data_IF_876426920944
#
_entry.id   IF_876426920944
#
_cell.length_a   1.000
_cell.length_b   1.000
_cell.length_c   1.000
_cell.angle_alpha   90.00
_cell.angle_beta   90.00
_cell.angle_gamma   90.00
#
_symmetry.space_group_name_H-M   'P 1'
#
loop_
_entity.id
_entity.type
_entity.pdbx_description
1 polymer ?
#
# COMPACT_ATOMS: atom_id res chain seq x y z
N UNK A 1 14.84 1.56 19.75
CA UNK A 1 15.22 1.35 18.64
C UNK A 1 16.02 2.70 18.26
N UNK A 2 17.45 2.29 18.61
CA UNK A 2 18.21 3.95 18.45
C UNK A 2 18.64 4.42 16.86
N UNK A 3 18.34 3.47 16.05
CA UNK A 3 17.85 3.53 14.46
C UNK A 3 16.68 4.66 14.44
N UNK A 4 15.98 4.33 14.63
CA UNK A 4 14.30 4.88 14.74
C UNK A 4 13.89 6.79 14.52
N UNK A 5 15.38 7.19 15.70
CA UNK A 5 15.24 8.84 15.39
C UNK A 5 15.95 9.36 14.48
N UNK A 6 16.51 8.46 13.43
CA UNK A 6 17.18 8.80 11.96
C UNK A 6 15.66 8.29 10.93
N UNK A 7 15.53 7.55 10.19
CA UNK A 7 14.66 6.65 10.21
C UNK A 7 13.45 7.34 10.05
N UNK A 8 12.74 8.11 11.28
CA UNK A 8 11.18 8.68 11.50
C UNK A 8 9.83 7.64 11.14
N UNK A 9 10.27 6.57 11.08
CA UNK A 9 8.60 6.22 10.63
C UNK A 9 7.56 5.53 11.58
N UNK A 10 7.59 6.09 12.65
CA UNK A 10 6.54 5.69 13.13
C UNK A 10 5.84 7.36 13.97
N UNK A 11 5.10 7.24 13.98
CA UNK A 11 4.26 8.78 14.50
C UNK A 11 4.63 8.93 15.94
N UNK A 12 4.47 10.25 16.31
CA UNK A 12 5.37 10.00 17.42
C UNK A 12 4.46 10.17 18.94
N UNK A 13 5.03 9.44 19.67
CA UNK A 13 4.13 8.99 21.38
C UNK A 13 3.35 7.84 20.57
N UNK A 14 3.44 7.38 19.52
CA UNK A 14 2.83 5.86 19.22
C UNK A 14 3.51 4.60 19.86
N UNK A 15 5.00 4.49 19.71
CA UNK A 15 6.13 3.54 20.30
C UNK A 15 6.22 3.45 21.80
N UNK A 16 6.08 2.20 22.33
CA UNK A 16 6.26 1.98 23.63
C UNK A 16 6.68 0.69 24.15
N UNK A 17 8.10 0.79 23.60
CA UNK A 17 8.88 -0.28 24.59
C UNK A 17 8.29 -1.67 25.28
N UNK A 18 8.20 -0.88 26.83
CA UNK A 18 7.54 -1.69 27.90
C UNK A 18 6.53 -1.91 27.81
N UNK A 19 5.08 -1.77 27.05
CA UNK A 19 4.17 -2.23 26.34
C UNK A 19 4.54 -3.67 25.68
N UNK A 20 5.44 -3.41 24.62
CA UNK A 20 5.62 -4.67 23.48
C UNK A 20 5.87 -5.56 24.26
N UNK A 21 7.28 -5.50 25.29
CA UNK A 21 7.74 -6.18 26.27
C UNK A 21 6.67 -7.12 26.68
N UNK A 22 5.77 -5.93 27.69
CA UNK A 22 4.77 -7.22 28.06
C UNK A 22 4.02 -7.71 27.61
N UNK A 23 3.78 -7.05 26.11
CA UNK A 23 2.84 -8.19 25.29
C UNK A 23 3.42 -9.53 24.84
N UNK A 24 4.13 -8.90 24.38
CA UNK A 24 5.98 -10.63 24.05
C UNK A 24 5.07 -11.50 25.22
N UNK A 25 5.53 -11.04 26.52
CA UNK A 25 5.54 -11.85 27.74
C UNK A 25 4.11 -12.51 28.37
N UNK A 26 2.97 -11.93 27.99
CA UNK A 26 1.77 -12.51 28.35
C UNK A 26 1.75 -13.86 27.74
N UNK A 27 1.04 -14.80 28.64
CA UNK A 27 1.06 -16.02 28.75
C UNK A 27 -0.18 -16.39 27.51
N UNK A 28 -0.32 -16.76 26.43
CA UNK A 28 -1.34 -16.74 25.55
C UNK A 28 -1.92 -18.59 26.36
N UNK A 29 -3.86 -17.61 26.18
CA UNK A 29 -4.37 -18.49 27.24
C UNK A 29 -4.17 -20.07 26.82
N UNK A 30 -4.73 -21.39 28.14
CA UNK A 30 -4.52 -22.70 27.75
C UNK A 30 -5.29 -23.13 26.65
N UNK A 31 -5.87 -22.76 25.96
CA UNK A 31 -6.48 -23.21 24.78
C UNK A 31 -5.11 -23.79 23.72
N UNK A 32 -5.23 -25.25 23.65
CA UNK A 32 -3.72 -25.84 22.77
C UNK A 32 -4.05 -24.69 21.45
N UNK A 33 -4.57 -24.03 20.54
CA UNK A 33 -4.39 -23.38 19.64
C UNK A 33 -3.13 -22.56 19.68
N UNK A 34 -2.22 -23.26 19.00
CA UNK A 34 -1.02 -22.52 18.04
C UNK A 34 -1.67 -21.17 17.12
N UNK A 35 -0.99 -20.09 18.09
CA UNK A 35 -1.33 -18.62 17.31
C UNK A 35 -0.48 -18.37 16.15
N UNK A 36 -0.85 -18.15 14.99
CA UNK A 36 -0.37 -18.42 13.61
C UNK A 36 0.90 -17.27 13.59
N UNK A 37 0.54 -15.79 14.49
CA UNK A 37 1.40 -14.53 14.47
C UNK A 37 1.50 -14.16 15.53
N UNK A 38 1.81 -15.29 16.43
CA UNK A 38 2.56 -15.33 17.64
C UNK A 38 3.80 -14.75 17.66
N UNK A 39 3.43 -13.54 18.40
CA UNK A 39 4.97 -12.68 18.73
C UNK A 39 5.31 -11.54 16.99
N UNK A 40 4.84 -11.61 16.62
CA UNK A 40 4.82 -11.41 15.42
C UNK A 40 4.81 -9.52 15.36
N UNK A 41 5.56 -8.72 15.09
CA UNK A 41 5.67 -7.49 15.63
C UNK A 41 4.88 -6.61 14.25
N UNK A 42 3.95 -5.84 14.25
CA UNK A 42 3.30 -5.10 13.06
C UNK A 42 3.26 -3.65 13.43
N UNK A 43 3.52 -2.67 11.85
CA UNK A 43 2.90 -1.45 12.44
C UNK A 43 1.62 -1.29 11.60
N UNK A 44 1.18 0.08 11.59
CA UNK A 44 0.04 0.38 11.29
C UNK A 44 -0.03 1.78 10.73
N UNK A 45 -0.35 1.85 9.20
CA UNK A 45 -0.45 3.40 8.79
C UNK A 45 -1.30 4.15 9.44
N UNK A 46 -1.27 5.41 9.59
CA UNK A 46 -1.32 6.34 10.57
C UNK A 46 -2.95 7.30 9.63
N UNK A 47 -3.78 6.31 8.60
CA UNK A 47 -4.84 6.61 8.62
C UNK A 47 -5.55 5.20 9.10
N UNK A 48 -5.26 4.03 9.43
CA UNK A 48 -5.85 3.39 9.59
C UNK A 48 -6.24 3.08 11.57
N UNK A 49 -7.25 2.85 12.19
CA UNK A 49 -7.72 2.67 13.05
C UNK A 49 -7.29 2.13 14.51
N UNK A 50 -6.48 2.20 15.04
CA UNK A 50 -5.98 1.69 16.69
C UNK A 50 -6.43 1.56 17.83
N UNK A 51 -7.17 1.40 18.59
CA UNK A 51 -7.83 1.45 19.73
C UNK A 51 -7.11 1.99 20.75
N UNK A 52 -6.76 2.65 21.22
CA UNK A 52 -5.74 3.38 22.82
C UNK A 52 -5.14 4.39 21.53
N UNK A 53 -5.23 4.72 20.05
CA UNK A 53 -4.25 5.39 19.61
C UNK A 53 -4.83 6.52 18.96
N UNK A 54 -4.85 7.69 18.28
CA UNK A 54 -4.99 8.82 18.12
C UNK A 54 -4.88 8.55 16.35
N UNK A 55 -5.82 8.75 15.18
CA UNK A 55 -5.28 8.57 13.97
C UNK A 55 -5.19 10.14 13.39
N UNK A 56 -4.34 10.83 12.62
CA UNK A 56 -3.70 11.87 12.82
C UNK A 56 -3.77 12.09 11.24
N UNK A 57 -3.34 10.79 10.32
CA UNK A 57 -3.84 10.85 8.78
C UNK A 57 -2.53 11.74 8.20
N UNK A 58 -1.36 12.01 9.10
CA UNK A 58 -0.01 13.08 8.65
C UNK A 58 -0.45 14.49 8.66
N UNK A 59 -1.70 14.85 9.18
CA UNK A 59 -2.25 16.22 9.29
C UNK A 59 -2.17 16.96 10.34
N UNK A 60 -2.35 18.16 10.32
CA UNK A 60 -2.30 19.56 11.49
C UNK A 60 -4.18 19.67 11.92
N UNK A 61 -4.86 18.76 11.35
CA UNK A 61 -6.42 19.12 11.75
C UNK A 61 -6.02 18.57 12.68
N UNK A 62 -7.81 18.78 13.65
CA UNK A 62 -8.11 18.20 14.99
C UNK A 62 -7.98 16.41 14.91
N UNK A 63 -7.84 15.08 15.22
CA UNK A 63 -7.68 14.13 15.34
C UNK A 63 -9.16 13.52 15.53
N UNK A 64 -9.75 14.50 16.86
CA UNK A 64 -11.06 13.95 16.39
C UNK A 64 -11.93 14.00 15.43
N UNK A 65 -11.71 14.30 14.75
CA UNK A 65 -12.62 14.10 12.80
C UNK A 65 -11.95 12.99 12.48
N UNK A 66 -11.25 12.01 13.13
CA UNK A 66 -10.91 10.98 12.15
C UNK A 66 -11.25 9.76 13.27
N UNK A 67 -11.87 10.22 15.00
CA UNK A 67 -12.19 9.08 15.64
C UNK A 67 -13.05 7.74 15.01
N UNK A 68 -12.60 6.53 15.13
CA UNK A 68 -13.23 5.86 14.43
C UNK A 68 -13.08 4.08 15.30
N UNK A 69 -14.02 3.14 15.02
CA UNK A 69 -13.86 1.76 15.82
C UNK A 69 -12.45 0.71 15.07
N UNK A 70 -11.41 0.44 15.66
CA UNK A 70 -10.49 -0.30 15.35
C UNK A 70 -10.63 -0.82 14.05
N UNK A 71 -9.74 -0.72 13.38
CA UNK A 71 -9.96 -1.56 11.80
C UNK A 71 -9.87 -2.79 12.09
N UNK A 72 -10.84 -3.85 11.16
CA UNK A 72 -10.87 -5.32 11.16
C UNK A 72 -9.52 -6.27 11.33
N UNK A 73 -8.75 -5.59 10.06
CA UNK A 73 -7.31 -6.05 9.89
C UNK A 73 -6.69 -6.05 10.99
N UNK A 74 -6.35 -4.37 11.73
CA UNK A 74 -5.77 -4.89 12.91
C UNK A 74 -6.49 -5.92 13.76
N UNK A 75 -7.58 -5.87 14.19
CA UNK A 75 -8.32 -6.84 15.58
C UNK A 75 -7.94 -8.30 14.80
N UNK A 76 -7.99 -8.60 13.57
CA UNK A 76 -7.83 -10.19 13.15
C UNK A 76 -6.16 -10.19 13.09
N UNK A 77 -5.29 -9.47 13.58
CA UNK A 77 -3.79 -9.88 14.01
C UNK A 77 -3.56 -9.94 14.85
N UNK A 78 -3.95 -9.29 15.83
CA UNK A 78 -3.82 -8.89 17.35
C UNK A 78 -4.52 -10.86 17.58
N UNK A 79 -5.64 -10.72 17.46
CA UNK A 79 -6.22 -12.43 17.44
C UNK A 79 -5.67 -13.16 17.34
N UNK A 80 -5.12 -13.45 16.14
CA UNK A 80 -3.16 -14.44 15.42
C UNK A 80 -2.74 -14.23 16.50
N UNK A 81 -2.46 -13.15 17.48
CA UNK A 81 -1.15 -13.53 18.37
C UNK A 81 0.01 -12.61 18.02
N UNK A 82 -0.07 -11.52 17.04
CA UNK A 82 0.71 -10.32 16.41
C UNK A 82 0.52 -9.53 17.63
N UNK A 83 1.76 -8.68 17.40
CA UNK A 83 1.76 -7.93 18.26
C UNK A 83 1.90 -5.93 17.85
N UNK A 84 1.13 -4.95 17.82
CA UNK A 84 1.14 -4.00 17.37
C UNK A 84 2.39 -3.06 18.05
N UNK A 85 3.07 -2.81 17.15
CA UNK A 85 4.31 -2.19 17.60
C UNK A 85 4.20 -0.48 17.56
N UNK A 86 3.52 0.14 15.91
CA UNK A 86 3.57 1.48 16.37
C UNK A 86 2.43 1.87 15.48
N UNK A 87 1.77 3.56 15.53
CA UNK A 87 1.38 3.89 14.28
C UNK A 87 2.50 4.41 13.25
N UNK A 88 2.73 3.68 11.85
CA UNK A 88 3.54 4.50 10.96
C UNK A 88 3.05 5.73 10.34
N UNK A 89 4.04 6.19 10.30
CA UNK A 89 3.70 7.57 9.52
C UNK A 89 3.34 7.52 7.68
N UNK A 90 2.47 8.45 7.35
CA UNK A 90 1.77 8.48 6.14
C UNK A 90 1.70 10.00 5.61
N UNK A 91 1.73 10.51 4.17
CA UNK A 91 1.64 11.59 3.22
C UNK A 91 0.24 11.95 4.19
N UNK A 92 -0.21 13.08 4.19
CA UNK A 92 -1.29 13.53 4.66
C UNK A 92 -2.27 13.46 4.17
N UNK A 93 -3.21 12.43 4.40
CA UNK A 93 -4.31 12.03 4.07
C UNK A 93 -3.90 11.09 2.50
N UNK A 94 -2.61 10.55 2.88
CA UNK A 94 -2.17 9.30 1.67
C UNK A 94 -2.29 10.09 0.17
N UNK A 95 -2.54 11.58 0.50
CA UNK A 95 -1.75 12.17 -0.61
C UNK A 95 -0.38 12.18 -0.98
N UNK A 96 -0.07 12.92 -1.54
CA UNK A 96 1.80 12.95 -2.56
C UNK A 96 2.88 13.55 -1.87
N UNK A 97 2.71 14.34 -0.43
CA UNK A 97 3.57 15.18 0.43
C UNK A 97 4.53 14.32 1.18
N UNK A 98 6.07 13.88 0.74
CA UNK A 98 6.65 13.54 0.95
C UNK A 98 6.87 13.89 2.88
N UNK A 99 6.94 12.98 3.84
CA UNK A 99 7.10 13.13 5.57
C UNK A 99 8.57 13.76 5.44
N UNK A 100 8.56 13.44 6.74
CA UNK A 100 10.37 12.98 7.29
C UNK A 100 10.31 12.18 7.67
N UNK A 101 10.04 10.81 7.15
CA UNK A 101 10.57 9.55 7.13
C UNK A 101 12.07 9.63 6.00
N UNK A 102 12.77 9.05 6.36
CA UNK A 102 13.66 8.55 5.40
C UNK A 102 13.93 7.18 5.02
N UNK A 103 15.03 6.76 3.81
CA UNK A 103 14.95 5.81 3.39
C UNK A 103 15.68 5.22 4.19
N UNK A 104 15.66 3.68 5.06
CA UNK A 104 16.50 2.90 5.87
C UNK A 104 17.94 2.77 4.77
N UNK A 105 17.75 2.42 3.55
CA UNK A 105 18.29 2.02 2.55
C UNK A 105 19.44 3.14 2.41
N UNK A 106 19.12 4.26 2.46
CA UNK A 106 20.17 5.44 2.17
C UNK A 106 19.43 6.95 2.71
N UNK A 107 19.30 7.34 3.91
CA UNK A 107 18.83 8.10 4.39
C UNK A 107 18.61 9.92 3.62
N UNK A 108 19.20 9.87 2.77
CA UNK A 108 19.48 10.75 2.09
C UNK A 108 18.02 11.14 1.06
N UNK A 109 17.76 9.83 0.98
CA UNK A 109 16.04 9.25 0.15
C UNK A 109 14.87 9.17 0.40
N UNK A 110 14.07 9.55 0.22
CA UNK A 110 12.72 9.15 0.54
C UNK A 110 12.41 7.74 0.13
N UNK A 111 11.51 7.04 1.38
CA UNK A 111 11.05 5.67 1.10
C UNK A 111 10.23 5.48 0.33
N UNK A 112 9.68 6.61 -0.26
CA UNK A 112 8.43 6.69 -1.20
C UNK A 112 7.10 7.18 -0.32
N UNK A 113 5.90 6.82 -0.95
CA UNK A 113 4.56 7.03 -0.28
C UNK A 113 3.10 6.61 -0.85
N UNK A 114 2.56 6.73 -0.21
CA UNK A 114 2.15 7.39 0.68
C UNK A 114 2.42 6.57 2.21
N UNK A 115 2.19 5.29 2.13
CA UNK A 115 3.05 4.62 2.94
C UNK A 115 4.55 4.42 3.59
N UNK A 116 5.26 6.10 3.80
CA UNK A 116 6.43 5.88 3.93
C UNK A 116 7.04 5.43 5.14
N UNK A 117 6.08 5.33 6.33
CA UNK A 117 6.64 5.06 7.75
C UNK A 117 6.69 3.17 7.50
N UNK A 118 5.65 2.75 6.78
CA UNK A 118 5.30 1.50 6.61
C UNK A 118 6.07 0.71 6.19
N UNK A 119 6.57 1.21 4.90
CA UNK A 119 7.73 0.37 4.26
C UNK A 119 9.23 0.56 5.02
N UNK A 120 9.35 1.87 5.30
CA UNK A 120 10.71 2.34 6.28
C UNK A 120 11.19 1.13 7.71
N UNK A 121 9.48 1.41 8.12
CA UNK A 121 9.89 0.56 9.99
C UNK A 121 10.00 -0.93 9.35
N UNK A 122 9.71 -1.77 8.22
CA UNK A 122 9.96 -3.01 7.58
C UNK A 122 11.44 -3.15 7.30
N UNK A 123 11.89 -2.34 6.33
CA UNK A 123 13.01 -2.18 5.72
C UNK A 123 14.00 -2.01 7.22
N UNK A 124 13.79 -1.20 8.17
CA UNK A 124 14.43 -1.23 8.98
C UNK A 124 14.45 -2.27 10.11
N UNK A 125 13.43 -3.03 10.13
CA UNK A 125 13.70 -4.41 11.07
C UNK A 125 13.21 -3.92 12.36
N UNK A 126 12.22 -2.39 12.21
CA UNK A 126 11.55 -2.12 13.46
C UNK A 126 10.29 -2.65 13.66
N UNK A 127 9.48 -3.79 12.59
CA UNK A 127 8.40 -3.99 12.57
C UNK A 127 8.79 -5.91 11.58
N UNK A 128 8.25 -6.95 11.52
CA UNK A 128 8.26 -7.93 10.86
C UNK A 128 6.91 -7.72 9.57
N UNK A 129 6.00 -7.57 10.01
CA UNK A 129 5.26 -6.46 8.66
C UNK A 129 4.41 -5.30 8.97
N UNK A 130 4.24 -4.83 8.27
CA UNK A 130 3.29 -2.98 8.24
C UNK A 130 2.32 -3.20 7.21
N UNK A 131 0.68 -2.56 7.83
CA UNK A 131 0.02 -2.19 6.77
C UNK A 131 -0.19 -1.14 6.71
N UNK A 132 -0.52 -0.84 5.43
CA UNK A 132 -0.69 0.25 4.62
C UNK A 132 -1.30 0.34 3.70
N UNK A 133 -1.73 1.32 2.90
CA UNK A 133 -3.26 1.61 1.90
C UNK A 133 -2.40 1.93 0.87
N UNK A 134 -3.19 1.42 -0.65
CA UNK A 134 -2.97 1.88 -1.82
C UNK A 134 -4.32 2.33 -2.70
N UNK A 135 -3.70 3.70 -3.14
CA UNK A 135 -4.54 3.73 -4.08
C UNK A 135 -4.35 4.03 -5.53
N UNK A 136 -3.26 4.65 -5.66
CA UNK A 136 -2.50 3.98 -7.31
C UNK A 136 -1.34 2.90 -6.65
N UNK A 137 -0.08 3.60 -6.05
CA UNK A 137 0.99 3.09 -6.01
C UNK A 137 1.82 2.97 -4.36
N UNK A 138 0.53 3.17 -3.79
CA UNK A 138 1.55 3.39 -2.02
C UNK A 138 1.56 2.54 -1.29
N UNK A 139 1.83 0.87 -1.76
CA UNK A 139 2.21 -0.05 -1.07
C UNK A 139 3.45 -0.52 -2.03
N UNK A 140 3.21 -0.56 -3.21
CA UNK A 140 3.96 -1.39 -3.95
C UNK A 140 5.21 -0.73 -4.05
N UNK A 141 5.28 0.88 -4.60
CA UNK A 141 6.14 1.78 -4.91
C UNK A 141 7.12 2.35 -3.03
N UNK A 142 6.88 2.34 -1.91
CA UNK A 142 7.55 2.88 -1.35
C UNK A 142 8.04 1.08 -1.00
N UNK A 143 7.50 -0.20 -1.18
CA UNK A 143 8.47 -1.64 -0.97
C UNK A 143 9.62 -1.39 -1.99
N UNK A 144 9.11 -1.22 -3.30
CA UNK A 144 10.16 -1.15 -4.10
C UNK A 144 11.48 -0.28 -3.53
N UNK A 145 11.08 0.99 -2.98
CA UNK A 145 11.82 2.02 -2.53
C UNK A 145 12.83 1.63 -1.66
N UNK A 146 12.52 0.99 -0.61
CA UNK A 146 12.96 0.05 0.62
C UNK A 146 13.38 -0.63 0.85
N UNK A 147 13.19 -2.08 -0.55
CA UNK A 147 13.80 -3.20 -0.84
C UNK A 147 13.15 -4.11 0.32
N UNK A 148 11.75 -3.92 0.07
CA UNK A 148 10.87 -4.92 0.59
C UNK A 148 9.89 -5.33 -0.09
N UNK A 149 8.86 -6.39 0.78
CA UNK A 149 7.70 -7.02 0.07
C UNK A 149 6.45 -6.34 0.11
N UNK A 150 5.87 -5.54 -1.18
CA UNK A 150 4.72 -4.78 -0.81
C UNK A 150 3.64 -5.90 -1.57
N UNK A 151 2.48 -6.21 -0.90
CA UNK A 151 1.46 -6.78 -1.38
C UNK A 151 0.21 -6.50 -1.06
N UNK A 152 -0.32 -5.91 -2.77
CA UNK A 152 -2.00 -5.64 -2.73
C UNK A 152 -2.39 -6.53 -3.19
N UNK A 153 -3.42 -7.03 -2.10
CA UNK A 153 -4.40 -7.73 -3.06
C UNK A 153 -5.62 -7.06 -4.00
N UNK A 154 -6.39 -7.99 -4.81
CA UNK A 154 -7.62 -7.38 -5.43
C UNK A 154 -8.49 -6.51 -4.25
N UNK A 155 -9.29 -5.99 -4.99
CA UNK A 155 -10.25 -4.83 -4.35
C UNK A 155 -11.30 -5.76 -3.14
N UNK A 156 -11.43 -5.34 -2.42
CA UNK A 156 -12.44 -5.71 -1.29
C UNK A 156 -11.86 -6.97 -0.62
N UNK A 157 -10.86 -7.84 -0.99
CA UNK A 157 -10.06 -8.91 -0.17
C UNK A 157 -9.40 -8.13 0.90
N UNK A 158 -9.38 -7.35 1.32
CA UNK A 158 -9.28 -6.66 3.10
C UNK A 158 -9.93 -5.93 3.26
N UNK A 159 -10.88 -6.26 4.29
CA UNK A 159 -11.54 -5.22 4.58
C UNK A 159 -11.05 -3.69 5.09
N UNK A 160 -12.07 -2.78 4.75
CA UNK A 160 -11.61 -1.48 4.68
C UNK A 160 -12.35 -0.28 6.18
N UNK A 161 -12.71 -1.39 6.95
CA UNK A 161 -13.47 -0.61 8.01
C UNK A 161 -12.28 -0.56 9.16
N UNK A 162 -12.57 1.02 9.69
CA UNK A 162 -11.78 1.51 10.21
C UNK A 162 -10.44 2.34 9.45
N UNK A 163 -10.53 2.50 8.48
CA UNK A 163 -9.75 3.38 7.45
C UNK A 163 -10.46 4.80 7.62
N UNK A 164 -9.67 5.37 6.83
CA UNK A 164 -9.70 6.94 6.82
C UNK A 164 -9.62 6.95 5.01
N UNK A 165 -10.35 6.94 4.06
CA UNK A 165 -10.35 6.47 2.46
C UNK A 165 -9.99 7.91 1.83
N UNK A 166 -9.02 7.45 0.77
CA UNK A 166 -8.68 8.90 0.01
C UNK A 166 -9.50 8.69 -1.01
N UNK A 167 -10.08 7.30 -1.65
CA UNK A 167 -10.52 6.98 -2.38
C UNK A 167 -11.73 5.84 -2.43
N UNK A 168 -12.80 6.21 -2.27
CA UNK A 168 -13.92 5.00 -1.96
C UNK A 168 -13.47 4.03 -3.30
N UNK A 169 -13.54 4.37 -4.05
CA UNK A 169 -13.12 2.83 -5.51
C UNK A 169 -11.99 2.69 -5.84
N UNK A 170 -10.83 3.06 -5.21
CA UNK A 170 -9.56 2.68 -5.58
C UNK A 170 -8.65 2.24 -4.32
N UNK A 171 -8.96 2.82 -3.02
CA UNK A 171 -8.39 1.92 -2.06
C UNK A 171 -8.62 0.95 -1.96
N UNK A 172 -7.07 0.70 -1.46
CA UNK A 172 -6.90 -0.79 -1.05
C UNK A 172 -6.42 -1.25 0.12
N UNK A 173 -6.14 -1.78 1.43
CA UNK A 173 -5.28 -2.12 2.00
C UNK A 173 -4.36 -3.39 1.45
N UNK A 174 -2.83 -3.32 2.10
CA UNK A 174 -1.94 -3.78 1.50
C UNK A 174 -0.73 -3.75 2.91
N UNK A 175 -0.25 -5.06 2.47
CA UNK A 175 1.01 -5.54 3.57
C UNK A 175 2.46 -5.46 3.08
N UNK A 176 3.11 -4.57 3.91
CA UNK A 176 4.48 -4.31 3.91
C UNK A 176 5.52 -5.77 4.77
N UNK A 177 6.35 -6.53 4.26
CA UNK A 177 6.66 -7.67 4.84
C UNK A 177 8.64 -7.69 4.38
N UNK A 178 9.08 -8.48 5.70
CA UNK A 178 10.67 -8.46 5.76
C UNK A 178 10.89 -9.84 4.18
N UNK A 179 10.24 -10.70 4.41
CA UNK A 179 10.28 -12.15 3.41
C UNK A 179 8.83 -12.93 2.94
N UNK A 180 8.83 -13.45 2.02
CA UNK A 180 7.44 -14.07 1.64
C UNK A 180 6.81 -15.30 3.21
N UNK A 181 7.82 -16.00 3.36
CA UNK A 181 7.64 -16.72 4.83
C UNK A 181 6.28 -15.77 5.55
N UNK A 182 6.77 -14.69 5.67
CA UNK A 182 6.05 -13.93 7.29
C UNK A 182 4.92 -13.56 6.32
N UNK A 183 4.92 -13.28 4.69
CA UNK A 183 3.68 -12.73 4.17
C UNK A 183 2.64 -13.87 4.34
N UNK A 184 2.97 -15.13 3.65
CA UNK A 184 2.35 -16.40 3.83
C UNK A 184 1.67 -16.51 4.89
N UNK A 185 1.88 -17.15 5.68
CA UNK A 185 1.33 -16.55 7.41
C UNK A 185 0.85 -15.75 7.76
N UNK A 186 0.46 -14.43 7.15
CA UNK A 186 -0.24 -13.44 7.55
C UNK A 186 -1.31 -13.31 6.61
N UNK A 187 -1.25 -13.36 5.26
CA UNK A 187 -2.48 -13.51 3.89
C UNK A 187 -3.25 -14.33 4.33
N UNK A 188 -3.94 -15.27 5.25
CA UNK A 188 -4.77 -16.11 5.62
C UNK A 188 -5.56 -15.63 6.83
N UNK A 189 -5.21 -14.76 7.63
CA UNK A 189 -5.66 -13.95 8.72
C UNK A 189 -6.48 -12.79 8.22
N UNK A 190 -5.62 -12.40 7.56
CA UNK A 190 -6.47 -10.71 6.90
C UNK A 190 -7.05 -10.46 5.50
N UNK A 191 -7.06 -11.36 4.45
CA UNK A 191 -7.27 -11.70 3.14
C UNK A 191 -8.84 -12.53 3.73
N UNK A 192 -9.53 -12.31 2.73
CA UNK A 192 -11.03 -12.66 2.60
C UNK A 192 -10.85 -13.75 2.02
N UNK A 193 -11.67 -15.06 2.26
CA UNK A 193 -11.55 -16.30 1.14
C UNK A 193 -9.91 -16.85 0.63
N UNK A 194 -9.37 -16.19 1.61
CA UNK A 194 -7.64 -16.85 1.07
C UNK A 194 -7.53 -18.74 1.30
N UNK A 195 -7.22 -18.55 -0.01
CA UNK A 195 -6.63 -20.25 -0.10
C UNK A 195 -5.54 -20.06 -1.20
N UNK A 196 -4.68 -21.10 -0.19
CA UNK A 196 -3.34 -21.51 -0.50
C UNK A 196 -3.59 -22.42 -2.28
N UNK A 197 -2.39 -21.43 -3.28
CA UNK A 197 -2.67 -22.51 -4.41
C UNK A 197 -2.11 -23.24 -4.40
N UNK A 198 -3.18 -24.58 -5.48
CA UNK A 198 -2.25 -25.49 -5.03
C UNK A 198 -1.13 -25.80 -5.38
N UNK A 199 0.25 -26.00 -5.48
CA UNK A 199 1.06 -26.12 -6.21
C UNK A 199 1.26 -27.28 -7.23
N UNK A 200 0.97 -26.48 -8.46
CA UNK A 200 0.90 -26.83 -9.91
C UNK A 200 2.19 -27.35 -10.60
N UNK A 201 3.09 -28.30 -10.01
CA UNK A 201 4.64 -27.85 -10.42
C UNK A 201 4.87 -28.08 -11.86
N UNK A 202 3.65 -28.68 -12.66
CA UNK A 202 3.69 -29.34 -13.82
C UNK A 202 3.22 -27.76 -15.31
N UNK A 203 3.28 -26.84 -14.69
CA UNK A 203 1.95 -25.86 -15.05
C UNK A 203 3.18 -24.70 -15.72
N UNK A 204 3.28 -24.89 -17.40
CA UNK A 204 4.67 -24.03 -17.78
C UNK A 204 3.87 -22.58 -17.48
N UNK A 205 4.80 -21.65 -16.80
CA UNK A 205 4.16 -20.33 -16.76
C UNK A 205 4.62 -19.36 -17.56
N UNK A 206 3.97 -18.56 -18.19
CA UNK A 206 3.57 -18.18 -19.39
C UNK A 206 3.77 -16.60 -18.73
N UNK A 207 4.94 -15.37 -18.52
CA UNK A 207 5.38 -14.46 -17.88
C UNK A 207 5.14 -13.01 -18.90
N UNK A 208 4.08 -12.16 -19.03
CA UNK A 208 3.81 -11.21 -19.58
C UNK A 208 4.71 -9.83 -19.35
N UNK A 209 5.90 -9.36 -20.88
CA UNK A 209 6.37 -8.48 -20.58
C UNK A 209 5.84 -7.65 -20.74
N UNK A 210 5.39 -6.16 -20.40
CA UNK A 210 5.03 -4.79 -21.23
C UNK A 210 6.37 -4.60 -21.97
N UNK A 211 5.96 -3.83 -23.17
CA UNK A 211 6.82 -3.09 -24.05
C UNK A 211 5.66 -2.00 -24.65
N UNK A 212 6.58 -1.11 -25.13
CA UNK A 212 6.47 0.33 -25.51
C UNK A 212 6.59 1.38 -24.77
N UNK A 213 5.12 2.21 -24.71
CA UNK A 213 5.05 3.32 -24.29
C UNK A 213 4.87 2.98 -22.46
N UNK A 214 4.46 1.98 -22.09
CA UNK A 214 4.65 1.51 -20.87
C UNK A 214 5.93 1.83 -19.98
N UNK A 215 6.64 1.24 -20.95
CA UNK A 215 8.13 1.07 -20.65
C UNK A 215 9.16 2.39 -20.59
N UNK A 216 8.31 3.57 -21.17
CA UNK A 216 9.23 4.78 -21.86
C UNK A 216 8.95 5.91 -20.51
N UNK A 217 8.25 5.19 -19.46
CA UNK A 217 7.97 6.13 -18.35
C UNK A 217 9.62 5.98 -17.06
N UNK A 218 10.12 4.82 -17.94
CA UNK A 218 11.16 4.44 -16.48
C UNK A 218 12.57 5.23 -17.02
N UNK A 219 13.34 5.36 -16.48
CA UNK A 219 14.79 6.15 -16.45
C UNK A 219 15.80 4.71 -17.19
N UNK A 220 16.84 5.22 -17.65
CA UNK A 220 17.49 4.14 -18.21
C UNK A 220 18.27 3.12 -17.30
N UNK A 221 18.45 3.94 -16.23
CA UNK A 221 19.23 3.03 -15.17
C UNK A 221 17.82 1.67 -14.61
N UNK A 222 16.84 2.01 -14.38
CA UNK A 222 15.88 0.87 -14.47
C UNK A 222 15.63 0.34 -15.36
N UNK A 223 15.37 0.53 -16.59
CA UNK A 223 15.38 -0.14 -17.99
C UNK A 223 16.76 -1.23 -17.60
N UNK A 224 17.93 -1.23 -17.33
CA UNK A 224 18.66 -1.76 -17.43
C UNK A 224 18.72 -2.91 -16.42
N UNK A 225 18.31 -2.53 -15.08
CA UNK A 225 17.76 -3.38 -13.99
C UNK A 225 16.63 -4.73 -14.65
N UNK A 226 15.67 -4.04 -15.43
CA UNK A 226 14.44 -4.71 -15.86
C UNK A 226 14.69 -5.57 -16.80
N UNK A 227 15.63 -5.33 -17.96
CA UNK A 227 16.07 -6.07 -18.55
C UNK A 227 16.98 -7.07 -18.39
N UNK A 228 17.68 -6.94 -16.81
CA UNK A 228 18.49 -7.60 -17.26
C UNK A 228 17.71 -9.14 -15.83
N UNK A 229 16.73 -8.34 -15.11
CA UNK A 229 15.93 -9.42 -14.34
C UNK A 229 14.77 -10.45 -15.81
N UNK A 230 14.24 -9.83 -17.05
CA UNK A 230 13.51 -10.19 -18.07
C UNK A 230 14.67 -11.30 -18.42
N UNK A 231 15.77 -11.10 -18.80
CA UNK A 231 16.86 -12.12 -19.42
C UNK A 231 16.49 -13.69 -18.51
N UNK A 232 16.90 -12.98 -17.15
CA UNK A 232 17.19 -14.39 -16.03
C UNK A 232 15.93 -15.00 -16.68
N UNK A 233 14.46 -14.83 -16.51
CA UNK A 233 13.13 -14.93 -16.49
C UNK A 233 13.17 -15.76 -17.32
N UNK A 234 13.89 -15.21 -18.86
CA UNK A 234 13.56 -16.16 -20.41
C UNK A 234 14.54 -17.55 -19.76
N UNK A 235 15.13 -17.64 -19.46
CA UNK A 235 16.22 -18.66 -19.03
C UNK A 235 15.03 -20.10 -17.96
N UNK A 236 14.30 -19.57 -17.30
CA UNK A 236 13.50 -20.58 -16.45
C UNK A 236 11.93 -20.58 -16.92
N UNK A 237 11.63 -19.71 -17.40
CA UNK A 237 10.03 -19.24 -17.71
C UNK A 237 9.59 -19.21 -19.38
N UNK A 238 8.53 -19.15 -19.62
CA UNK A 238 7.99 -18.76 -21.37
C UNK A 238 8.04 -17.29 -21.21
N UNK A 239 8.14 -16.53 -21.74
CA UNK A 239 8.38 -14.57 -21.70
C UNK A 239 7.36 -14.70 -22.70
N UNK A 240 6.55 -13.84 -22.69
CA UNK A 240 5.32 -13.00 -23.82
C UNK A 240 6.20 -11.84 -23.91
N UNK A 241 6.26 -10.84 -24.91
CA UNK A 241 6.54 -9.79 -24.90
C UNK A 241 4.91 -9.00 -25.51
N UNK A 242 4.39 -8.16 -25.00
CA UNK A 242 3.27 -8.01 -25.55
C UNK A 242 3.38 -6.42 -24.97
N UNK A 243 3.08 -5.34 -25.96
CA UNK A 243 2.44 -3.94 -26.09
C UNK A 243 0.85 -3.57 -25.37
N UNK A 244 0.98 -3.61 -24.37
CA UNK A 244 -0.66 -3.28 -23.59
C UNK A 244 -1.10 -1.93 -24.41
N UNK A 245 -1.85 -1.91 -25.47
CA UNK A 245 -1.97 -0.83 -26.17
C UNK A 245 -3.46 0.15 -25.26
N UNK A 246 -2.53 0.89 -24.52
CA UNK A 246 -3.45 1.58 -23.05
C UNK A 246 -1.89 2.51 -23.20
N UNK A 247 -2.93 4.11 -23.55
CA UNK A 247 -2.63 5.76 -23.09
C UNK A 247 -2.45 5.72 -21.83
N UNK A 248 -0.89 5.34 -21.07
CA UNK A 248 -0.66 4.97 -20.15
C UNK A 248 -1.13 6.71 -19.33
N UNK A 249 -0.53 7.38 -20.37
CA UNK A 249 -0.85 9.13 -19.24
C UNK A 249 -2.44 9.90 -19.23
N UNK A 250 -3.05 9.28 -20.10
CA UNK A 250 -4.45 9.40 -19.81
C UNK A 250 -4.91 8.85 -19.09
N UNK A 251 -4.84 7.78 -19.03
CA UNK A 251 -4.57 6.38 -18.52
C UNK A 251 -4.89 7.22 -16.69
N UNK A 252 -3.33 7.36 -16.13
CA UNK A 252 -2.72 8.08 -14.79
C UNK A 252 -3.58 9.51 -14.78
N UNK A 253 -4.00 10.13 -15.80
CA UNK A 253 -5.06 11.55 -15.07
C UNK A 253 -6.45 10.83 -15.56
N UNK A 254 -6.60 10.24 -15.75
CA UNK A 254 -8.44 9.31 -15.36
C UNK A 254 -8.50 9.21 -14.30
N UNK A 255 -7.33 8.60 -13.08
CA UNK A 255 -7.31 7.99 -12.02
C UNK A 255 -6.88 9.22 -11.23
N UNK A 256 -6.06 9.92 -11.15
CA UNK A 256 -6.05 11.44 -10.91
C UNK A 256 -7.15 12.41 -10.47
N UNK A 257 -8.04 12.20 -11.93
CA UNK A 257 -9.65 12.87 -11.46
C UNK A 257 -10.56 12.13 -10.59
N UNK A 258 -10.62 10.61 -10.84
CA UNK A 258 -11.79 9.59 -9.83
C UNK A 258 -10.89 9.78 -8.57
N UNK A 259 -9.78 10.04 -8.13
CA UNK A 259 -9.06 9.68 -6.69
C UNK A 259 -8.85 11.29 -6.17
N UNK A 260 -9.17 12.59 -7.41
CA UNK A 260 -9.11 13.58 -6.69
C UNK A 260 -11.05 14.42 -6.02
N UNK A 261 -11.68 13.42 -7.15
CA UNK A 261 -13.42 13.69 -7.08
C UNK A 261 -13.82 13.33 -5.92
N UNK A 262 -13.22 11.47 -5.58
CA UNK A 262 -13.74 11.39 -4.13
C UNK A 262 -13.24 11.69 -2.61
N UNK A 263 -11.69 12.50 -3.07
CA UNK A 263 -11.07 12.80 -2.32
C UNK A 263 -12.03 13.93 -1.67
N UNK A 264 -12.41 15.32 -2.53
CA UNK A 264 -12.64 16.25 -2.19
C UNK A 264 -14.45 15.95 -1.51
N UNK A 265 -15.05 14.76 -1.99
CA UNK A 265 -16.74 14.44 -1.65
C UNK A 265 -16.13 13.64 -0.08
N UNK A 266 -15.33 13.10 0.53
CA UNK A 266 -14.92 12.71 2.17
C UNK A 266 -14.25 14.33 2.53
N UNK A 267 -13.69 15.47 2.22
CA UNK A 267 -12.98 16.46 2.82
C UNK A 267 -13.59 17.68 2.81
N UNK A 268 -15.01 18.00 1.70
CA UNK A 268 -15.11 19.11 1.82
C UNK A 268 -15.89 19.75 2.84
N UNK A 269 -16.34 18.85 3.97
CA UNK A 269 -17.06 19.42 4.83
C UNK A 269 -16.03 20.71 5.94
N UNK A 270 -14.71 19.33 5.92
CA UNK A 270 -13.64 19.55 7.13
C UNK A 270 -13.12 20.68 6.36
N UNK A 271 -12.75 20.97 4.84
CA UNK A 271 -12.33 21.90 4.26
C UNK A 271 -12.53 23.00 4.23
N UNK A 272 -13.81 23.49 4.10
CA UNK A 272 -14.50 24.71 4.51
C UNK A 272 -14.43 24.99 5.89
N UNK A 273 -14.34 24.62 7.13
CA UNK A 273 -13.73 24.94 8.10
C UNK A 273 -11.97 25.22 8.70
N UNK A 274 -11.21 23.99 7.96
CA UNK A 274 -9.87 23.88 8.34
C UNK A 274 -9.03 24.21 7.51
N UNK A 275 -9.36 25.04 6.30
CA UNK A 275 -8.38 25.09 4.94
C UNK A 275 -7.16 25.61 5.44
N UNK A 276 -6.94 26.09 6.44
CA UNK A 276 -5.02 26.31 6.58
C UNK A 276 -4.47 25.44 6.92
N UNK A 277 -4.87 24.50 7.94
CA UNK A 277 -4.34 23.33 8.53
C UNK A 277 -4.00 22.28 7.18
N UNK A 278 -4.86 22.49 6.18
CA UNK A 278 -4.07 21.02 5.19
C UNK A 278 -2.84 21.92 4.50
N UNK A 279 -2.03 20.85 4.27
CA UNK A 279 -0.74 21.46 3.50
C UNK A 279 -1.23 21.33 2.03
N UNK A 280 -0.50 22.37 1.80
CA UNK A 280 -0.79 23.25 -0.27
C UNK A 280 -1.24 22.22 -0.77
N UNK A 281 -0.22 20.94 -1.26
CA UNK A 281 -0.50 20.16 -1.97
C UNK A 281 -1.92 19.43 -2.05
N UNK A 282 -2.52 18.75 -0.98
CA UNK A 282 -3.71 18.74 -0.63
C UNK A 282 -4.72 19.48 -1.02
N UNK A 283 -4.48 20.59 -0.35
CA UNK A 283 -5.57 21.86 -0.79
C UNK A 283 -5.40 22.07 -2.51
N UNK A 284 -4.85 21.83 -3.31
CA UNK A 284 -4.55 21.69 -4.72
C UNK A 284 -5.50 20.59 -5.07
N UNK A 285 -5.36 19.51 -4.73
CA UNK A 285 -6.07 18.39 -4.80
C UNK A 285 -7.09 18.55 -4.56
N UNK A 286 -7.58 18.75 -3.47
CA UNK A 286 -8.90 19.14 -3.01
C UNK A 286 -9.86 19.85 -3.71
N UNK A 287 -9.31 21.08 -4.08
CA UNK A 287 -9.86 22.32 -4.80
C UNK A 287 -10.21 21.82 -6.73
N UNK A 288 -8.78 20.66 -7.13
CA UNK A 288 -8.77 20.12 -8.38
C UNK A 288 -9.90 19.22 -8.28
N UNK A 289 -10.52 18.75 -7.25
CA UNK A 289 -11.76 17.05 -7.37
C UNK A 289 -13.04 18.04 -7.26
N UNK A 290 -13.11 19.68 -6.71
CA UNK A 290 -14.32 20.14 -6.83
C UNK A 290 -14.71 20.27 -8.02
N UNK A 291 -14.25 20.52 -8.85
CA UNK A 291 -14.62 20.74 -10.35
C UNK A 291 -14.80 19.53 -10.89
N UNK A 292 -15.13 17.98 -10.83
CA UNK A 292 -15.35 16.77 -11.21
C UNK A 292 -17.06 17.08 -10.78
N UNK A 293 -17.58 17.00 -11.97
CA UNK A 293 -19.06 16.58 -12.00
C UNK A 293 -19.65 15.03 -11.33
N UNK A 294 -20.28 14.73 -10.90
CA UNK A 294 -20.85 13.27 -10.79
C UNK A 294 -20.78 12.42 -11.80
N UNK A 295 -21.49 13.27 -12.95
CA UNK A 295 -21.75 13.01 -14.33
C UNK A 295 -20.17 12.19 -14.72
N UNK A 296 -19.04 13.39 -14.80
CA UNK A 296 -17.91 13.20 -15.09
C UNK A 296 -16.99 11.88 -14.23
N UNK A 297 -17.34 11.98 -12.88
CA UNK A 297 -16.58 10.75 -12.30
C UNK A 297 -17.27 9.58 -12.81
N UNK A 298 -18.57 9.67 -12.78
CA UNK A 298 -19.49 7.74 -13.16
C UNK A 298 -18.75 7.67 -14.96
N UNK A 299 -18.20 8.56 -15.63
CA UNK A 299 -17.97 8.42 -16.63
C UNK A 299 -17.16 7.74 -16.71
N UNK A 300 -15.76 7.79 -15.93
CA UNK A 300 -14.58 7.88 -15.45
C UNK A 300 -14.96 6.67 -14.54
N UNK A 301 -15.47 6.19 -13.90
CA UNK A 301 -15.05 4.74 -13.16
C UNK A 301 -15.77 4.06 -14.46
N UNK A 302 -16.72 4.33 -15.03
CA UNK A 302 -17.00 2.75 -16.13
C UNK A 302 -15.67 2.44 -17.21
N UNK A 303 -14.88 4.09 -17.85
CA UNK A 303 -14.26 3.97 -18.65
C UNK A 303 -12.98 3.08 -17.88
N UNK A 304 -12.89 3.64 -16.57
CA UNK A 304 -11.51 2.26 -15.53
C UNK A 304 -11.87 0.72 -15.43
N UNK A 305 -13.36 0.59 -15.28
CA UNK A 305 -13.71 -1.20 -15.87
C UNK A 305 -13.64 -1.11 -17.15
N UNK A 306 -13.63 -0.62 -18.24
CA UNK A 306 -13.57 -1.33 -19.46
C UNK A 306 -11.62 -1.52 -19.74
N UNK A 307 -11.13 -0.18 -19.23
CA UNK A 307 -9.62 -0.52 -19.35
C UNK A 307 -8.76 -1.82 -18.26
N UNK A 308 -9.81 -2.31 -17.23
CA UNK A 308 -9.21 -3.44 -16.30
C UNK A 308 -10.17 -4.93 -16.85
N UNK A 309 -11.02 -4.71 -17.44
CA UNK A 309 -11.39 -5.59 -18.34
C UNK A 309 -10.88 -5.76 -19.88
N UNK A 310 -10.17 -5.22 -20.43
CA UNK A 310 -9.13 -4.91 -21.64
C UNK A 310 -7.85 -5.87 -21.34
N UNK A 311 -7.08 -5.78 -20.45
CA UNK A 311 -6.26 -6.40 -19.58
C UNK A 311 -6.47 -7.35 -19.06
N UNK A 312 -7.31 -7.98 -18.67
CA UNK A 312 -7.96 -9.28 -18.31
C UNK A 312 -8.00 -9.84 -19.53
N UNK A 313 -8.68 -9.65 -20.98
CA UNK A 313 -9.00 -9.88 -22.17
C UNK A 313 -7.51 -10.76 -22.84
N UNK A 314 -6.93 -9.25 -22.81
CA UNK A 314 -5.54 -9.10 -23.65
C UNK A 314 -4.71 -10.51 -22.73
N UNK A 315 -4.74 -10.45 -21.40
CA UNK A 315 -3.88 -12.04 -21.16
C UNK A 315 -4.35 -13.22 -21.01
N UNK A 316 -5.40 -13.47 -21.43
CA UNK A 316 -6.43 -14.20 -21.89
C UNK A 316 -6.31 -14.56 -23.44
N UNK A 317 -6.18 -13.94 -24.19
CA UNK A 317 -5.97 -13.60 -25.34
C UNK A 317 -4.01 -14.42 -25.62
N UNK A 318 -3.62 -13.70 -25.06
CA UNK A 318 -2.18 -14.17 -25.38
C UNK A 318 -1.53 -14.83 -24.41
N UNK A 319 -2.73 -15.85 -24.09
CA UNK A 319 -1.98 -16.66 -23.09
C UNK A 319 -1.10 -16.63 -21.78
N UNK A 320 -1.24 -15.41 -20.84
CA UNK A 320 -0.42 -14.59 -19.85
C UNK A 320 -0.92 -14.86 -18.56
N UNK A 321 -0.27 -15.39 -17.59
CA UNK A 321 -0.73 -15.99 -16.33
C UNK A 321 -0.37 -14.91 -15.45
N UNK A 322 1.16 -14.07 -15.38
CA UNK A 322 1.51 -12.89 -15.02
C UNK A 322 2.10 -12.04 -15.50
N UNK A 323 2.12 -10.26 -14.87
CA UNK A 323 2.85 -9.52 -15.55
C UNK A 323 3.86 -9.07 -14.58
N UNK A 324 4.96 -8.97 -15.24
CA UNK A 324 6.41 -8.39 -14.89
C UNK A 324 6.37 -7.11 -15.11
N UNK A 325 6.37 -6.22 -14.77
CA UNK A 325 7.01 -4.75 -14.69
C UNK A 325 7.72 -3.88 -13.70
N UNK A 326 8.26 -2.59 -14.04
CA UNK A 326 9.32 -1.92 -13.08
C UNK A 326 8.00 -1.06 -11.95
N UNK A 327 8.54 -1.03 -10.86
CA UNK A 327 7.42 -0.99 -10.16
C UNK A 327 7.41 0.76 -9.55
N UNK A 328 8.56 1.36 -10.23
CA UNK A 328 8.65 3.02 -10.11
C UNK A 328 9.29 3.06 -11.57
N UNK A 329 9.32 4.49 -12.20
CA UNK A 329 9.91 4.98 -12.93
C UNK A 329 11.42 5.41 -12.74
N UNK A 330 11.40 5.73 -11.39
CA UNK A 330 13.01 6.21 -10.75
C UNK A 330 12.74 5.28 -9.33
N UNK A 331 14.26 5.61 -8.85
CA UNK A 331 14.30 5.02 -7.53
C UNK A 331 15.16 6.01 -6.77
#
# INVERSE_FOLDING_TARGET
IKFESRVKSFVKGTFDEKRILKDCAKPHSKTNNKLPLKNLLFGVKDIINVDGYPTRCGSLLPHELFKGSQASCVSSLLDAGAIFTAKTVTAEFAISHPGETRNPRNLSHTPGGSSSGSAASVAAGFCDIAIGTQTSGSVIRPAGYCGVIGYKPSFGRISRDGVLLFSSSMDHIGIFSKNLNLLERTLPIIVDSWSFPKPTLDKNIYIGIPEGSYLNLSKPHVLKQYHNIVQQLEGQFHVKKVEPVIDIVNYNRAIDKITFAELYNVHSGWYKKYKELYRPISRQTIEAGKNITPNNLASLLNKARKDQQFIQTLMIEKGIDIWIAPVAPDL
#
